data_IF_755557550990
#
_entry.id   IF_755557550990
#
_cell.length_a   1.000
_cell.length_b   1.000
_cell.length_c   1.000
_cell.angle_alpha   90.00
_cell.angle_beta   90.00
_cell.angle_gamma   90.00
#
_symmetry.space_group_name_H-M   'P 1'
#
loop_
_entity.id
_entity.type
_entity.pdbx_description
1 polymer ?
#
# COMPACT_ATOMS: atom_id res chain seq x y z
N UNK A 1 0.24 -18.52 -1.87
CA UNK A 1 1.34 -17.53 -1.84
C UNK A 1 0.54 -16.81 -0.55
N UNK A 2 1.74 -16.28 0.72
CA UNK A 2 0.52 -15.15 1.74
C UNK A 2 1.16 -13.80 1.38
N UNK A 3 0.06 -13.35 1.11
CA UNK A 3 0.15 -11.54 0.84
C UNK A 3 -0.08 -10.86 1.22
N UNK A 4 0.45 -9.57 1.86
CA UNK A 4 0.22 -8.59 3.05
C UNK A 4 -0.07 -7.29 1.88
N UNK A 5 -1.60 -6.74 2.29
CA UNK A 5 -2.07 -5.56 1.84
C UNK A 5 -1.59 -4.33 2.67
N UNK A 6 -0.63 -3.63 2.66
CA UNK A 6 -0.34 -2.19 3.42
C UNK A 6 -0.78 -0.87 2.92
N UNK A 7 -1.85 -0.47 3.85
CA UNK A 7 -2.34 0.91 3.55
C UNK A 7 -1.75 2.13 3.88
N UNK A 8 -1.24 2.79 3.71
CA UNK A 8 -0.41 3.90 4.36
C UNK A 8 -1.44 5.26 4.40
N UNK A 9 -1.63 5.36 5.69
CA UNK A 9 -2.46 6.50 6.43
C UNK A 9 -2.06 7.48 6.85
N UNK A 10 -1.03 7.67 6.96
CA UNK A 10 -0.53 8.47 8.38
C UNK A 10 -0.04 9.86 7.77
N UNK A 11 -0.31 10.20 6.67
CA UNK A 11 0.16 11.40 6.15
C UNK A 11 0.13 12.61 6.87
N UNK A 12 0.61 13.95 6.62
CA UNK A 12 0.93 15.24 7.69
C UNK A 12 -0.05 16.40 6.90
N UNK A 13 -0.82 15.91 5.99
CA UNK A 13 -1.51 16.35 4.84
C UNK A 13 -1.32 17.98 5.20
N UNK A 14 -0.34 18.85 5.37
CA UNK A 14 0.06 19.82 5.44
C UNK A 14 -0.04 20.93 4.87
N UNK A 15 -0.33 20.29 3.03
CA UNK A 15 -0.46 21.62 2.02
C UNK A 15 -2.16 21.77 2.01
N UNK A 16 -2.92 21.01 2.67
CA UNK A 16 -4.63 20.61 2.79
C UNK A 16 -4.83 21.36 3.64
N UNK A 17 -4.25 22.23 4.98
CA UNK A 17 -4.38 22.81 6.03
C UNK A 17 -5.63 22.03 7.27
N UNK A 18 -5.79 20.87 6.36
CA UNK A 18 -6.67 19.92 7.20
C UNK A 18 -6.84 18.09 6.94
N UNK A 19 -6.90 17.20 7.82
CA UNK A 19 -6.70 16.05 6.82
C UNK A 19 -7.17 15.28 6.03
N UNK A 20 -6.65 15.77 5.01
CA UNK A 20 -7.37 15.35 3.56
C UNK A 20 -7.79 13.86 3.23
N UNK A 21 -7.33 12.96 4.34
CA UNK A 21 -7.77 11.87 4.48
C UNK A 21 -9.42 11.73 4.56
N UNK A 22 -9.51 12.76 5.46
CA UNK A 22 -11.20 12.65 6.07
C UNK A 22 -12.09 13.50 5.19
N UNK A 23 -11.22 13.88 4.01
CA UNK A 23 -12.42 14.48 3.37
C UNK A 23 -13.02 14.30 2.47
N UNK A 24 -14.55 14.05 2.52
CA UNK A 24 -15.75 13.60 1.62
C UNK A 24 -15.48 13.74 0.38
N UNK A 25 -14.99 12.70 -0.30
CA UNK A 25 -15.23 12.27 -1.81
C UNK A 25 -16.49 11.05 -2.18
N UNK A 26 -17.17 11.70 -2.99
CA UNK A 26 -18.56 11.16 -3.15
C UNK A 26 -19.10 10.56 -1.85
N UNK A 27 -19.41 10.73 -1.04
CA UNK A 27 -20.43 10.80 -0.12
C UNK A 27 -19.55 9.95 1.47
N UNK A 28 -18.14 9.33 0.94
CA UNK A 28 -17.04 8.89 1.50
C UNK A 28 -15.63 9.05 2.15
N UNK A 29 -15.12 9.12 2.77
CA UNK A 29 -13.68 9.56 3.62
C UNK A 29 -12.86 9.04 2.58
N UNK A 30 -11.76 9.75 2.05
CA UNK A 30 -10.96 9.53 0.93
C UNK A 30 -10.24 8.31 1.64
N UNK A 31 -9.82 7.85 2.42
CA UNK A 31 -8.91 6.73 3.25
C UNK A 31 -10.51 5.52 2.85
N UNK A 32 -12.02 5.54 2.96
CA UNK A 32 -12.58 5.04 2.95
C UNK A 32 -12.46 4.47 1.85
N UNK A 33 -12.49 5.34 0.70
CA UNK A 33 -12.44 4.45 -0.60
C UNK A 33 -11.35 3.38 -1.16
N UNK A 34 -9.94 3.52 -0.28
CA UNK A 34 -9.17 2.37 -0.75
C UNK A 34 -9.02 1.36 0.35
N UNK A 35 -9.48 1.77 1.10
CA UNK A 35 -9.85 0.51 2.47
C UNK A 35 -11.23 -0.61 2.05
N UNK A 36 -12.06 -0.08 1.23
CA UNK A 36 -12.96 -0.82 0.83
C UNK A 36 -12.66 -1.38 -0.47
N UNK A 37 -11.81 -0.75 -1.85
CA UNK A 37 -11.12 -1.53 -2.08
C UNK A 37 -10.32 -3.01 -1.84
N UNK A 38 -9.51 -2.78 -0.61
CA UNK A 38 -8.61 -3.67 -0.31
C UNK A 38 -9.32 -4.88 0.19
N UNK A 39 -10.39 -4.39 1.11
CA UNK A 39 -11.08 -5.40 1.07
C UNK A 39 -11.88 -6.22 0.18
N UNK A 40 -12.34 -5.51 -0.93
CA UNK A 40 -12.56 -6.59 -2.26
C UNK A 40 -11.46 -7.50 -2.58
N UNK A 41 -10.20 -6.80 -2.66
CA UNK A 41 -9.10 -7.70 -3.73
C UNK A 41 -8.92 -9.03 -2.52
N UNK A 42 -9.07 -8.80 -0.93
CA UNK A 42 -8.75 -9.85 -0.21
C UNK A 42 -9.79 -10.77 0.01
N UNK A 43 -10.55 -10.36 -0.48
CA UNK A 43 -11.82 -11.55 -0.87
C UNK A 43 -11.72 -12.53 -1.58
N UNK A 44 -11.60 -11.89 -3.40
CA UNK A 44 -11.09 -12.50 -4.14
C UNK A 44 -9.94 -13.58 -4.40
N UNK A 45 -8.66 -12.71 -3.69
CA UNK A 45 -7.41 -13.61 -3.41
C UNK A 45 -7.63 -14.66 -2.68
N UNK A 46 -8.13 -14.95 -1.53
CA UNK A 46 -8.67 -15.98 -0.86
C UNK A 46 -9.70 -16.87 -1.66
N UNK A 47 -10.85 -16.45 -2.33
CA UNK A 47 -11.27 -17.44 -3.24
C UNK A 47 -10.48 -18.06 -4.04
N UNK A 48 -8.70 -17.36 -4.73
CA UNK A 48 -8.59 -17.91 -5.65
C UNK A 48 -7.17 -18.84 -4.86
N UNK A 49 -7.34 -19.16 -3.30
CA UNK A 49 -6.50 -20.21 -1.95
C UNK A 49 -5.06 -19.25 -2.02
N UNK A 50 -4.88 -17.98 -2.08
CA UNK A 50 -4.40 -16.89 -1.50
C UNK A 50 -4.39 -16.99 0.41
N UNK A 51 -3.65 -16.61 1.11
CA UNK A 51 -3.81 -15.97 2.43
C UNK A 51 -3.49 -14.91 2.19
N UNK A 52 -4.67 -13.84 2.60
CA UNK A 52 -4.33 -12.07 2.49
C UNK A 52 -4.69 -11.53 3.49
N UNK A 53 -3.93 -10.41 3.91
CA UNK A 53 -4.06 -9.51 5.15
C UNK A 53 -4.05 -8.07 5.00
N UNK A 54 -4.72 -7.09 5.80
CA UNK A 54 -5.10 -6.05 5.78
C UNK A 54 -4.16 -5.29 7.12
N UNK A 55 -3.65 -4.56 6.07
CA UNK A 55 -2.54 -3.59 7.52
C UNK A 55 -2.87 -2.32 7.56
N UNK A 56 -3.25 -1.63 8.39
CA UNK A 56 -3.84 -0.17 7.94
C UNK A 56 -2.47 0.99 8.68
N UNK A 57 -1.91 1.46 8.35
CA UNK A 57 -0.50 2.42 9.25
C UNK A 57 -1.13 3.68 9.24
N UNK A 58 -1.58 4.60 10.29
CA UNK A 58 -2.53 5.53 10.49
C UNK A 58 -1.69 6.32 12.35
N UNK A 59 -1.95 7.97 11.88
CA UNK A 59 -1.91 8.67 13.01
C UNK A 59 -3.11 8.83 13.71
N UNK A 60 -4.42 8.71 12.91
CA UNK A 60 -5.32 9.10 12.88
C UNK A 60 -6.73 8.02 13.49
N UNK A 61 -6.96 8.57 14.96
CA UNK A 61 -7.81 7.77 15.50
C UNK A 61 -9.09 7.71 14.93
N UNK A 62 -10.12 8.52 14.16
CA UNK A 62 -10.93 7.98 13.04
C UNK A 62 -10.65 7.05 12.21
N UNK A 63 -9.45 6.97 11.36
CA UNK A 63 -9.22 6.03 10.99
C UNK A 63 -8.56 4.71 11.23
N UNK A 64 -7.91 4.86 12.49
CA UNK A 64 -7.83 3.38 13.23
C UNK A 64 -9.36 2.83 13.90
N UNK A 65 -10.39 3.70 14.29
CA UNK A 65 -11.58 3.01 14.73
C UNK A 65 -12.04 2.25 13.34
N UNK A 66 -12.37 3.29 12.06
CA UNK A 66 -12.94 2.47 10.96
C UNK A 66 -12.01 1.39 10.88
N UNK A 67 -10.80 1.37 10.77
CA UNK A 67 -10.02 -0.11 9.88
C UNK A 67 -10.34 -1.45 11.38
N UNK A 68 -10.64 -0.87 12.41
CA UNK A 68 -10.75 -2.01 13.45
C UNK A 68 -12.35 -2.18 13.55
N UNK A 69 -12.56 -1.53 13.18
CA UNK A 69 -14.29 -2.01 13.26
C UNK A 69 -14.30 -2.63 11.98
N UNK A 70 -13.80 -2.95 10.90
CA UNK A 70 -13.76 -3.72 9.94
C UNK A 70 -13.28 -5.10 9.75
N UNK A 71 -12.22 -5.59 11.30
CA UNK A 71 -11.69 -6.36 11.69
C UNK A 71 -10.27 -6.37 11.05
N UNK A 72 -9.55 -5.44 10.66
CA UNK A 72 -8.28 -5.19 10.12
C UNK A 72 -7.23 -4.50 10.71
N UNK A 73 -5.86 -5.34 10.67
CA UNK A 73 -4.81 -4.50 11.53
C UNK A 73 -4.75 -3.29 11.65
N UNK A 74 -4.17 -2.52 12.83
CA UNK A 74 -3.96 -1.56 12.64
C UNK A 74 -2.70 -1.15 13.52
N UNK A 75 -2.07 -0.13 12.75
CA UNK A 75 -0.68 0.20 13.26
C UNK A 75 -0.36 1.58 13.53
N UNK A 76 0.03 2.26 14.59
CA UNK A 76 -0.16 3.68 14.71
C UNK A 76 1.43 4.49 14.38
N UNK A 77 1.60 4.68 13.54
CA UNK A 77 2.76 5.84 13.30
C UNK A 77 2.90 7.17 14.66
N UNK A 78 3.53 6.69 15.34
CA UNK A 78 3.96 7.91 16.44
C UNK A 78 4.93 9.18 15.77
N UNK A 79 5.60 8.55 15.14
CA UNK A 79 6.68 9.81 14.07
C UNK A 79 6.58 10.11 12.90
N UNK A 80 5.19 10.90 12.69
CA UNK A 80 4.80 10.66 11.10
C UNK A 80 5.69 11.72 10.16
N UNK A 81 5.95 12.63 11.16
CA UNK A 81 7.18 13.75 10.16
C UNK A 81 8.33 13.34 9.68
N UNK A 82 8.76 11.82 10.54
CA UNK A 82 10.20 11.18 9.97
C UNK A 82 9.94 10.81 8.54
N UNK A 83 8.83 11.25 7.73
CA UNK A 83 8.63 10.87 6.04
C UNK A 83 7.82 9.64 6.08
N UNK A 84 7.24 9.41 4.78
CA UNK A 84 6.45 7.80 4.38
C UNK A 84 7.67 6.66 4.70
N UNK A 85 8.68 6.62 4.75
CA UNK A 85 9.68 5.77 4.77
C UNK A 85 8.40 4.86 6.65
N UNK A 86 9.10 5.66 7.57
CA UNK A 86 8.54 5.29 8.72
C UNK A 86 7.29 4.62 8.96
N UNK A 87 6.37 5.01 8.08
CA UNK A 87 5.23 4.34 7.98
C UNK A 87 5.38 2.61 7.00
N UNK A 88 5.44 3.04 6.17
CA UNK A 88 6.09 1.67 5.37
C UNK A 88 6.89 1.30 6.05
N UNK A 89 7.85 1.24 6.84
CA UNK A 89 8.59 0.58 7.59
C UNK A 89 7.65 0.10 8.60
N UNK A 90 6.63 0.42 9.29
CA UNK A 90 5.89 -0.02 10.27
C UNK A 90 5.18 -1.24 9.61
N UNK A 91 4.47 -0.64 8.82
CA UNK A 91 3.51 -1.53 8.44
C UNK A 91 4.89 -2.83 7.88
N UNK A 92 5.45 -3.32 6.86
CA UNK A 92 6.13 -4.18 6.47
C UNK A 92 6.91 -4.46 8.03
N UNK A 93 6.98 -4.07 9.34
CA UNK A 93 7.29 -5.23 10.32
C UNK A 93 6.73 -6.12 10.76
N UNK A 94 5.03 -5.76 10.54
CA UNK A 94 3.92 -6.96 10.92
C UNK A 94 4.13 -7.85 9.47
N UNK A 95 4.47 -7.43 8.39
CA UNK A 95 4.41 -8.26 7.43
C UNK A 95 5.54 -9.44 6.80
N UNK A 96 6.43 -9.42 7.84
CA UNK A 96 8.10 -9.87 7.24
C UNK A 96 7.49 -11.41 7.42
N UNK A 97 6.73 -12.22 7.74
CA UNK A 97 6.84 -13.48 7.17
C UNK A 97 5.87 -13.63 5.87
N UNK A 98 5.37 -12.29 5.14
CA UNK A 98 4.70 -12.73 3.98
C UNK A 98 5.25 -13.03 2.95
N UNK A 99 5.01 -13.67 1.84
CA UNK A 99 5.75 -13.74 0.64
C UNK A 99 6.08 -12.62 -0.35
N UNK A 100 4.95 -11.54 -0.77
CA UNK A 100 4.72 -10.51 -0.69
C UNK A 100 4.21 -9.38 -0.25
N UNK A 101 4.53 -8.25 -0.16
CA UNK A 101 3.56 -6.97 0.08
C UNK A 101 3.33 -6.03 -0.76
N UNK A 102 2.29 -5.19 -0.83
CA UNK A 102 1.60 -4.44 -1.88
C UNK A 102 1.24 -3.34 -1.18
N UNK A 103 1.82 -1.83 -1.18
CA UNK A 103 1.85 -0.82 -0.63
C UNK A 103 1.10 -0.24 -1.66
N UNK A 104 -0.16 0.60 -0.50
CA UNK A 104 -1.03 1.27 -1.05
C UNK A 104 -0.39 3.21 -0.38
N UNK A 105 -1.75 4.03 -0.85
CA UNK A 105 -1.46 5.36 -0.05
C UNK A 105 -3.23 5.16 -0.35
N UNK A 106 -3.21 6.17 0.62
CA UNK A 106 -4.56 6.57 0.68
C UNK A 106 -5.52 7.84 0.26
N UNK A 107 -4.62 8.32 -0.59
CA UNK A 107 -4.57 9.48 -1.57
C UNK A 107 -4.70 9.05 -2.76
N UNK A 108 -5.09 8.06 -3.45
CA UNK A 108 -5.74 7.68 -4.45
C UNK A 108 -6.90 7.22 -4.06
N UNK A 109 -8.03 8.24 -4.01
CA UNK A 109 -9.89 7.44 -4.24
C UNK A 109 -10.05 7.04 -5.20
N UNK A 110 -9.64 7.00 -6.38
CA UNK A 110 -9.72 6.65 -7.72
C UNK A 110 -9.39 4.97 -7.58
N UNK A 111 -8.35 4.64 -7.13
CA UNK A 111 -7.56 3.45 -7.17
C UNK A 111 -8.79 2.12 -7.10
N UNK A 112 -8.82 1.36 -8.50
CA UNK A 112 -10.16 0.30 -8.27
C UNK A 112 -9.52 -1.43 -8.09
N UNK A 113 -10.09 -2.03 -7.48
CA UNK A 113 -9.56 -3.17 -6.77
C UNK A 113 -9.03 -3.87 -8.27
N UNK A 114 -9.82 -3.58 -9.15
CA UNK A 114 -9.58 -4.61 -10.75
C UNK A 114 -7.68 -4.08 -11.11
N UNK A 115 -7.38 -3.56 -10.64
CA UNK A 115 -5.98 -2.54 -10.96
C UNK A 115 -4.93 -3.13 -9.83
N UNK A 116 -5.70 -3.31 -8.82
CA UNK A 116 -5.12 -4.05 -7.96
C UNK A 116 -4.57 -5.87 -8.07
N UNK A 117 -5.66 -6.39 -8.40
CA UNK A 117 -5.83 -7.49 -8.57
C UNK A 117 -4.84 -8.13 -9.84
N UNK A 118 -5.13 -7.35 -11.09
CA UNK A 118 -4.44 -6.92 -12.44
C UNK A 118 -2.52 -6.92 -12.46
N UNK A 119 -2.44 -5.63 -11.41
CA UNK A 119 -1.00 -5.95 -10.64
C UNK A 119 -0.35 -6.83 -9.72
N UNK A 120 -1.05 -7.77 -9.47
CA UNK A 120 -0.91 -8.62 -8.73
C UNK A 120 -0.40 -10.05 -9.24
N UNK A 121 -1.45 -10.21 -10.48
CA UNK A 121 -1.42 -11.08 -11.47
C UNK A 121 0.01 -11.06 -12.38
N UNK A 122 0.42 -9.59 -12.44
CA UNK A 122 1.58 -9.37 -13.56
C UNK A 122 2.92 -9.80 -12.77
N UNK A 123 3.21 -9.83 -11.03
CA UNK A 123 3.55 -9.71 -10.63
C UNK A 123 3.89 -11.85 -10.02
N UNK A 124 2.71 -12.44 -10.44
CA UNK A 124 2.77 -13.41 -10.12
C UNK A 124 3.20 -14.05 -11.40
N UNK A 125 2.62 -13.76 -12.68
CA UNK A 125 3.51 -14.42 -13.91
C UNK A 125 4.53 -13.41 -13.99
N UNK A 126 5.06 -12.71 -14.54
CA UNK A 126 6.66 -12.42 -14.47
C UNK A 126 7.38 -12.69 -13.75
N UNK A 127 7.61 -13.30 -12.54
CA UNK A 127 8.57 -14.26 -11.67
C UNK A 127 9.37 -13.05 -11.13
N UNK A 128 9.03 -11.84 -11.41
CA UNK A 128 10.18 -10.63 -10.87
C UNK A 128 9.82 -10.22 -9.57
N UNK A 129 11.20 -9.80 -8.77
CA UNK A 129 10.61 -9.23 -7.29
C UNK A 129 9.86 -8.19 -7.17
N UNK A 130 9.65 -7.33 -7.87
CA UNK A 130 8.77 -6.07 -8.11
C UNK A 130 7.74 -5.90 -8.83
N UNK A 131 6.71 -5.44 -8.77
CA UNK A 131 5.43 -4.94 -10.28
C UNK A 131 5.34 -3.75 -9.37
N UNK A 132 4.80 -2.96 -10.54
CA UNK A 132 4.30 -1.03 -10.17
C UNK A 132 3.64 -0.81 -11.55
N UNK A 133 2.76 -0.10 -10.86
CA UNK A 133 2.09 0.85 -12.15
C UNK A 133 2.74 1.98 -13.00
N UNK A 134 2.67 1.94 -13.90
CA UNK A 134 2.95 3.35 -15.00
C UNK A 134 1.61 4.11 -15.21
N UNK A 135 1.79 5.34 -15.20
CA UNK A 135 0.41 6.17 -15.29
C UNK A 135 1.31 7.17 -16.09
N UNK A 136 1.07 7.59 -17.43
CA UNK A 136 1.81 8.41 -18.36
C UNK A 136 3.13 8.68 -18.43
N UNK A 137 4.09 7.13 -18.37
CA UNK A 137 5.25 7.19 -18.38
C UNK A 137 6.22 7.44 -17.06
N UNK A 138 4.89 7.49 -15.87
CA UNK A 138 5.69 7.86 -14.55
C UNK A 138 5.45 6.42 -13.63
N UNK A 139 6.50 6.09 -12.99
CA UNK A 139 6.07 4.88 -11.95
C UNK A 139 5.50 5.35 -11.23
N UNK A 140 4.36 4.69 -10.34
CA UNK A 140 3.69 4.94 -9.10
C UNK A 140 3.43 3.83 -8.29
N UNK A 141 2.26 4.11 -7.60
CA UNK A 141 2.02 3.55 -6.68
C UNK A 141 0.46 2.88 -7.34
N UNK A 142 -0.09 1.81 -6.69
CA UNK A 142 0.37 0.47 -6.22
C UNK A 142 1.78 -0.37 -6.49
N UNK A 143 2.69 -0.20 -5.44
CA UNK A 143 3.66 -1.17 -5.81
C UNK A 143 3.64 -2.49 -5.16
N UNK A 144 4.47 -3.54 -5.66
CA UNK A 144 4.66 -5.05 -4.70
C UNK A 144 5.72 -5.26 -5.05
N UNK A 145 6.11 -5.73 -3.57
CA UNK A 145 7.42 -6.21 -3.64
C UNK A 145 7.69 -8.03 -2.90
N UNK A 146 8.17 -8.56 -3.58
CA UNK A 146 8.59 -9.86 -2.36
C UNK A 146 9.69 -9.67 -1.43
N UNK A 147 9.63 -10.69 -0.39
CA UNK A 147 10.26 -10.98 0.46
C UNK A 147 11.93 -10.49 0.75
N UNK A 148 12.52 -10.32 -0.59
CA UNK A 148 13.83 -10.53 -0.83
C UNK A 148 14.69 -8.98 -0.88
N UNK A 149 13.14 -8.17 -1.06
CA UNK A 149 13.32 -6.31 -1.36
C UNK A 149 13.07 -5.65 0.31
N UNK A 150 12.84 -6.73 1.66
CA UNK A 150 12.19 -6.56 2.61
C UNK A 150 13.62 -5.89 3.45
N UNK A 151 14.40 -5.80 3.21
CA UNK A 151 15.94 -5.43 3.72
C UNK A 151 16.00 -4.37 3.01
N UNK A 152 16.08 -4.01 2.06
CA UNK A 152 16.38 -2.62 1.10
C UNK A 152 15.17 -1.81 1.83
N UNK A 153 13.90 -2.13 1.90
CA UNK A 153 12.75 -1.42 2.33
C UNK A 153 13.10 -0.58 3.50
N UNK A 154 13.32 -1.82 4.36
CA UNK A 154 13.72 -1.12 5.95
C UNK A 154 14.91 -0.49 6.19
N UNK A 155 15.32 0.01 5.11
CA UNK A 155 16.75 0.69 5.24
C UNK A 155 16.50 2.17 4.82
N UNK A 156 15.31 2.20 4.04
CA UNK A 156 14.72 3.61 3.87
C UNK A 156 14.59 4.20 4.95
N UNK A 157 15.08 5.67 4.67
CA UNK A 157 14.77 7.05 5.79
C UNK A 157 14.43 8.16 4.99
N UNK A 158 13.43 9.13 5.58
CA UNK A 158 13.07 10.52 5.09
C UNK A 158 11.90 10.10 4.59
N UNK A 159 11.79 11.61 3.77
CA UNK A 159 10.15 11.35 3.05
C UNK A 159 10.09 10.59 1.50
N UNK A 160 10.45 9.69 1.67
CA UNK A 160 11.28 8.36 0.42
C UNK A 160 10.50 7.08 0.42
N UNK A 161 9.51 6.68 -0.35
CA UNK A 161 8.75 5.47 0.09
C UNK A 161 9.39 4.36 -1.18
N UNK A 162 8.86 3.60 -1.62
CA UNK A 162 8.92 2.14 -2.15
C UNK A 162 9.64 2.50 -3.82
N UNK A 163 8.98 3.47 -3.88
CA UNK A 163 9.59 4.40 -5.66
C UNK A 163 11.18 3.98 -5.52
N UNK A 164 12.16 4.26 -4.50
CA UNK A 164 13.49 4.32 -4.28
C UNK A 164 14.11 2.90 -4.18
N UNK A 165 13.53 2.15 -4.04
CA UNK A 165 13.81 0.74 -4.33
C UNK A 165 13.68 0.41 -5.77
N UNK A 166 12.48 0.63 -5.95
CA UNK A 166 12.19 0.09 -7.99
C UNK A 166 13.22 0.98 -8.79
N UNK A 167 12.97 1.95 -8.67
CA UNK A 167 14.19 2.99 -9.34
C UNK A 167 15.68 2.38 -9.72
N UNK A 168 16.16 1.61 -7.66
CA UNK A 168 17.18 0.90 -7.98
C UNK A 168 17.20 -0.52 -8.89
N UNK A 169 16.30 -1.01 -8.34
CA UNK A 169 16.20 -2.33 -9.41
C UNK A 169 15.89 -2.82 -10.49
N UNK A 170 15.66 -1.90 -11.49
CA UNK A 170 14.63 -2.01 -13.34
C UNK A 170 14.32 -2.75 -13.03
N UNK A 171 15.44 -4.16 -13.19
CA UNK A 171 15.56 -4.70 -14.09
C UNK A 171 14.68 -5.86 -13.57
N UNK A 172 14.27 -5.72 -11.91
CA UNK A 172 13.65 -7.02 -12.04
C UNK A 172 12.33 -6.24 -11.42
N UNK A 173 12.10 -5.42 -11.93
CA UNK A 173 10.38 -4.47 -12.12
C UNK A 173 9.96 -5.25 -13.10
N UNK A 174 8.67 -5.79 -12.86
CA UNK A 174 7.22 -5.73 -13.54
C UNK A 174 6.28 -4.75 -13.68
N UNK A 175 6.36 -4.13 -14.78
CA UNK A 175 5.54 -2.40 -15.11
C UNK A 175 4.42 -2.83 -15.57
N UNK A 176 3.42 -2.43 -15.50
CA UNK A 176 2.13 -2.55 -15.50
C UNK A 176 1.36 -1.19 -15.72
N UNK A 177 1.06 -1.34 -17.49
CA UNK A 177 0.64 0.57 -17.80
C UNK A 177 -0.54 0.40 -17.46
N UNK A 178 -0.88 1.71 -17.00
CA UNK A 178 -2.97 2.17 -17.07
C UNK A 178 -2.72 3.27 -17.49
N UNK A 179 -4.02 3.26 -18.02
CA UNK A 179 -4.88 4.49 -18.76
C UNK A 179 -5.34 5.65 -17.86
#
# INVERSE_FOLDING_TARGET
MKLGLIMLAAGNSRRFGSNKLLYTIEGEPMYRHILSELMRVRKALKEQKHTCEITVVTQYEEIAAEAEKCGEQVLYNLHPDEGISSSLKIGLSRNREMDACLFTVSDQPWLRGETILALLEVFLKEGKGIACVEYDGKLGNPCVFSERYYGELMGLEGDVGGKRVVVRNRKDVAVMRVV
#
